data_IF_054744486504
#
_entry.id   IF_054744486504
#
_cell.length_a   1.000
_cell.length_b   1.000
_cell.length_c   1.000
_cell.angle_alpha   90.00
_cell.angle_beta   90.00
_cell.angle_gamma   90.00
#
_symmetry.space_group_name_H-M   'P 1'
#
loop_
_entity.id
_entity.type
_entity.pdbx_description
1 polymer ?
#
# COMPACT_ATOMS: atom_id res chain seq x y z
N UNK A 1 -9.01 -6.47 -11.36
CA UNK A 1 -7.70 -6.08 -11.98
C UNK A 1 -6.02 -6.67 -11.26
N UNK A 2 -6.42 -5.84 -9.82
CA UNK A 2 -5.16 -6.08 -9.08
C UNK A 2 -4.32 -7.62 -9.27
N UNK A 3 -5.37 -8.78 -9.19
CA UNK A 3 -4.56 -9.75 -9.02
C UNK A 3 -3.73 -10.59 -10.26
N UNK A 4 -4.04 -9.85 -11.71
CA UNK A 4 -2.94 -9.56 -12.62
C UNK A 4 -1.91 -9.10 -12.52
N UNK A 5 -2.48 -7.65 -11.91
CA UNK A 5 -0.74 -7.07 -11.57
C UNK A 5 -0.06 -7.59 -11.21
N UNK A 6 -0.49 -8.29 -9.81
CA UNK A 6 0.52 -9.40 -8.81
C UNK A 6 1.15 -10.18 -9.71
N UNK A 7 0.65 -11.16 -10.56
CA UNK A 7 1.19 -12.04 -11.31
C UNK A 7 2.17 -11.43 -12.44
N UNK A 8 1.64 -10.26 -12.76
CA UNK A 8 2.88 -9.40 -13.27
C UNK A 8 3.97 -8.89 -12.54
N UNK A 9 3.80 -8.80 -11.64
CA UNK A 9 4.92 -8.36 -10.63
C UNK A 9 5.38 -9.29 -9.83
N UNK A 10 4.93 -10.66 -10.32
CA UNK A 10 5.42 -11.97 -10.03
C UNK A 10 5.61 -12.62 -8.03
N UNK A 11 4.25 -12.06 -8.44
CA UNK A 11 3.48 -12.43 -7.22
C UNK A 11 3.33 -14.24 -7.80
N UNK A 12 3.27 -14.82 -6.57
CA UNK A 12 2.90 -16.30 -7.20
C UNK A 12 1.57 -15.92 -6.52
N UNK A 13 0.96 -16.97 -6.99
CA UNK A 13 -0.49 -16.79 -7.14
C UNK A 13 -1.46 -17.53 -5.59
N UNK A 14 -0.51 -17.68 -4.69
CA UNK A 14 -0.95 -18.26 -3.03
C UNK A 14 -1.00 -17.15 -2.59
N UNK A 15 0.17 -16.23 -2.78
CA UNK A 15 0.67 -14.91 -2.43
C UNK A 15 -0.35 -13.80 -2.60
N UNK A 16 -1.44 -14.04 -3.96
CA UNK A 16 -1.67 -12.45 -4.11
C UNK A 16 -2.82 -12.73 -3.44
N UNK A 17 -3.07 -11.03 -2.95
CA UNK A 17 -4.12 -10.61 -2.36
C UNK A 17 -5.24 -10.19 -2.80
N UNK A 18 -5.32 -10.83 -4.09
CA UNK A 18 -6.82 -10.52 -4.81
C UNK A 18 -6.85 -12.26 -5.48
N UNK A 19 -6.86 -13.43 -4.45
CA UNK A 19 -7.24 -14.53 -4.69
C UNK A 19 -8.57 -14.71 -4.17
N UNK A 20 -9.37 -16.00 -4.63
CA UNK A 20 -10.60 -16.15 -4.64
C UNK A 20 -11.72 -15.16 -5.10
N UNK A 21 -12.63 -15.34 -4.02
CA UNK A 21 -14.09 -14.28 -4.42
C UNK A 21 -13.68 -12.83 -3.92
N UNK A 22 -14.58 -12.32 -4.23
CA UNK A 22 -14.91 -10.62 -3.75
C UNK A 22 -14.70 -11.00 -1.70
N UNK A 23 -15.96 -11.51 -1.14
CA UNK A 23 -15.85 -11.68 0.15
C UNK A 23 -14.48 -11.90 0.75
N UNK A 24 -14.16 -13.23 -0.01
CA UNK A 24 -12.33 -14.06 0.66
C UNK A 24 -11.64 -12.42 0.05
N UNK A 25 -11.56 -11.19 -0.63
CA UNK A 25 -10.56 -10.48 -1.12
C UNK A 25 -10.70 -9.64 0.53
N UNK A 26 -12.23 -9.10 0.74
CA UNK A 26 -12.96 -7.76 1.65
C UNK A 26 -12.81 -8.22 3.27
N UNK A 27 -12.51 -9.91 3.41
CA UNK A 27 -12.47 -10.00 4.41
C UNK A 27 -10.83 -9.88 4.81
N UNK A 28 -10.30 -11.08 4.16
CA UNK A 28 -8.88 -10.61 4.10
C UNK A 28 -8.10 -9.49 4.14
N UNK A 29 -8.59 -8.23 3.52
CA UNK A 29 -8.22 -7.35 3.60
C UNK A 29 -8.76 -6.25 5.30
N UNK A 30 -9.87 -6.28 5.27
CA UNK A 30 -9.76 -6.51 6.53
C UNK A 30 -9.45 -7.41 7.91
N UNK A 31 -9.12 -8.10 7.58
CA UNK A 31 -8.69 -8.75 8.77
C UNK A 31 -6.83 -8.73 8.88
N UNK A 32 -6.12 -8.07 7.65
CA UNK A 32 -5.04 -7.29 7.63
C UNK A 32 -4.81 -6.23 8.37
N UNK A 33 -5.73 -5.14 8.07
CA UNK A 33 -5.34 -4.20 8.51
C UNK A 33 -5.90 -3.91 10.17
N UNK A 34 -6.93 -4.98 11.15
CA UNK A 34 -6.74 -4.99 12.33
C UNK A 34 -5.79 -5.96 13.12
N UNK A 35 -5.26 -7.10 12.43
CA UNK A 35 -4.66 -7.93 13.27
C UNK A 35 -3.24 -7.63 12.73
N UNK A 36 -2.67 -6.65 11.73
CA UNK A 36 -1.41 -6.57 11.19
C UNK A 36 -1.15 -4.95 11.33
N UNK A 37 -1.90 -3.87 10.28
CA UNK A 37 -1.05 -2.85 10.16
C UNK A 37 -1.86 -2.18 11.35
N UNK A 38 -2.46 -2.10 11.85
CA UNK A 38 -3.15 -1.33 12.71
C UNK A 38 -2.32 -1.34 14.06
N UNK A 39 -2.37 -2.78 14.69
CA UNK A 39 -1.25 -2.86 15.58
C UNK A 39 0.16 -2.73 15.45
N UNK A 40 0.69 -2.63 14.38
CA UNK A 40 1.90 -2.29 13.70
C UNK A 40 2.38 -0.66 13.92
N UNK A 41 1.63 -0.01 13.54
CA UNK A 41 1.34 1.54 14.01
C UNK A 41 1.50 2.10 15.06
N UNK A 42 1.14 1.31 16.58
CA UNK A 42 1.61 1.78 17.54
C UNK A 42 3.38 1.54 18.05
N UNK A 43 3.64 1.24 17.38
CA UNK A 43 5.28 1.35 17.61
C UNK A 43 6.09 1.52 16.49
N UNK A 44 5.99 2.88 15.88
CA UNK A 44 6.33 3.37 14.26
C UNK A 44 8.09 3.34 14.41
N UNK A 45 8.77 3.22 14.12
CA UNK A 45 9.87 3.61 13.91
C UNK A 45 10.66 5.23 13.65
N UNK A 46 11.44 6.05 13.66
CA UNK A 46 12.26 6.94 12.96
C UNK A 46 12.18 7.09 11.55
N UNK A 47 12.79 5.73 11.12
CA UNK A 47 13.14 5.07 9.96
C UNK A 47 11.81 5.37 8.97
N UNK A 48 10.40 4.93 9.75
CA UNK A 48 9.22 5.02 9.58
C UNK A 48 8.73 6.27 8.71
N UNK A 49 8.61 6.78 9.68
CA UNK A 49 8.35 8.58 9.23
C UNK A 49 9.28 8.84 8.27
N UNK A 50 10.29 8.67 8.36
CA UNK A 50 11.38 9.66 7.71
C UNK A 50 11.12 8.82 5.66
N UNK A 51 11.37 7.94 5.46
CA UNK A 51 10.96 6.55 4.36
C UNK A 51 9.49 7.26 3.84
N UNK A 52 8.27 6.85 4.94
CA UNK A 52 6.84 7.65 4.33
C UNK A 52 7.23 9.11 3.59
N UNK A 53 7.70 9.83 4.02
CA UNK A 53 7.85 11.21 3.68
C UNK A 53 8.61 11.51 2.65
N UNK A 54 9.64 10.35 2.47
CA UNK A 54 10.65 10.08 1.48
C UNK A 54 9.63 9.60 0.03
N UNK A 55 8.60 8.86 0.40
CA UNK A 55 7.44 8.47 -0.54
C UNK A 55 6.84 9.59 -1.03
N UNK A 56 6.36 10.15 -0.46
CA UNK A 56 5.29 11.18 -0.05
C UNK A 56 6.04 12.28 -1.42
N UNK A 57 7.41 12.93 -0.84
CA UNK A 57 7.88 13.56 -1.81
C UNK A 57 8.30 13.42 -3.39
N UNK A 58 8.25 12.01 -3.56
CA UNK A 58 8.37 11.32 -4.73
C UNK A 58 7.22 11.19 -5.45
N UNK A 59 6.21 11.17 -4.49
CA UNK A 59 4.47 11.21 -5.42
C UNK A 59 4.44 12.46 -5.76
N UNK A 60 4.91 13.96 -4.81
CA UNK A 60 4.46 15.24 -4.93
C UNK A 60 5.38 16.02 -6.26
N UNK A 61 6.39 14.79 -6.49
CA UNK A 61 7.28 15.56 -8.17
C UNK A 61 6.54 14.88 -9.31
N UNK A 62 5.58 14.01 -9.35
CA UNK A 62 4.96 14.20 -10.78
C UNK A 62 2.66 15.15 -10.30
N UNK A 63 3.66 16.73 -9.99
CA UNK A 63 2.41 17.73 -10.86
C UNK A 63 1.10 18.23 -9.97
N UNK A 64 0.58 16.58 -9.42
CA UNK A 64 -1.07 16.76 -9.10
C UNK A 64 -1.52 16.55 -7.77
N UNK A 65 -0.16 16.38 -6.94
CA UNK A 65 -0.54 15.70 -5.21
C UNK A 65 -0.41 17.01 -4.91
N UNK A 66 0.44 17.48 -4.77
CA UNK A 66 1.32 18.91 -3.74
C UNK A 66 0.56 18.54 -2.17
N UNK A 67 0.98 17.00 -1.58
CA UNK A 67 0.52 17.20 -0.40
C UNK A 67 1.82 17.21 0.62
N UNK A 68 1.52 17.43 2.18
CA UNK A 68 2.43 17.42 2.63
C UNK A 68 2.68 15.87 3.06
N UNK A 69 3.59 15.23 4.38
CA UNK A 69 3.54 14.20 5.09
C UNK A 69 2.47 14.07 5.63
N UNK A 70 1.78 15.03 6.85
CA UNK A 70 0.99 14.96 7.59
C UNK A 70 -0.71 15.19 6.95
N UNK A 71 -0.95 15.24 5.64
CA UNK A 71 -2.14 15.16 4.87
C UNK A 71 -1.98 14.26 4.44
N UNK A 72 -1.11 13.31 4.03
CA UNK A 72 -1.33 11.79 3.30
C UNK A 72 -2.10 11.13 4.43
N UNK A 73 -1.08 10.99 5.30
CA UNK A 73 -0.96 10.41 6.75
C UNK A 73 -2.49 10.29 7.52
N UNK A 74 -3.09 11.28 7.38
CA UNK A 74 -4.34 11.93 7.73
C UNK A 74 -5.25 11.17 6.94
N UNK A 75 -5.16 11.34 5.10
CA UNK A 75 -6.00 10.47 4.58
C UNK A 75 -5.85 9.30 4.69
N UNK A 76 -4.65 8.23 4.65
CA UNK A 76 -4.69 7.43 5.31
C UNK A 76 -5.48 6.87 6.13
N UNK A 77 -5.27 7.27 7.40
CA UNK A 77 -5.76 6.69 8.40
C UNK A 77 -7.33 7.14 8.47
N UNK A 78 -7.66 8.01 8.24
CA UNK A 78 -9.00 8.54 8.06
C UNK A 78 -9.59 7.01 7.26
N UNK A 79 -9.20 6.38 6.04
CA UNK A 79 -10.20 5.27 5.39
C UNK A 79 -9.96 4.26 6.10
N UNK A 80 -8.69 4.39 7.64
CA UNK A 80 -8.51 3.20 8.56
C UNK A 80 -9.84 3.39 9.77
N UNK A 81 -10.59 4.60 9.22
CA UNK A 81 -11.26 4.74 10.77
C UNK A 81 -10.51 5.14 12.06
N UNK A 82 -9.63 5.27 11.75
CA UNK A 82 -8.63 6.10 12.83
C UNK A 82 -8.61 7.62 13.39
N UNK A 83 -8.69 7.56 14.67
CA UNK A 83 -8.79 9.73 15.11
C UNK A 83 -7.32 9.92 15.24
N UNK A 84 -7.33 10.68 14.47
CA UNK A 84 -5.94 11.75 14.59
C UNK A 84 -5.68 12.88 15.28
N UNK A 85 -6.57 12.99 16.15
CA UNK A 85 -7.06 14.58 16.97
C UNK A 85 -5.39 15.37 16.99
N UNK A 86 -4.39 14.91 17.39
CA UNK A 86 -3.23 15.27 17.87
C UNK A 86 -2.62 15.49 15.99
N UNK A 87 -3.11 14.90 15.50
CA UNK A 87 -2.05 15.27 13.78
C UNK A 87 -2.89 16.29 13.11
N UNK A 88 -4.24 15.79 13.16
CA UNK A 88 -5.17 17.40 12.66
C UNK A 88 -5.07 18.71 13.20
N UNK A 89 -5.16 18.41 14.62
CA UNK A 89 -4.78 19.89 15.40
C UNK A 89 -3.31 20.58 15.02
N UNK A 90 -2.28 19.74 14.40
CA UNK A 90 -1.11 20.38 13.64
C UNK A 90 -0.67 21.02 12.78
N UNK A 91 -1.95 20.99 12.07
CA UNK A 91 -1.93 20.79 10.43
C UNK A 91 -1.50 22.43 10.30
N UNK A 92 -0.79 23.12 9.29
CA UNK A 92 -0.87 24.49 8.73
C UNK A 92 -2.35 24.57 8.05
N UNK A 93 -2.58 26.21 8.12
CA UNK A 93 -3.60 25.86 6.95
C UNK A 93 -3.49 26.03 5.88
N UNK A 94 -2.50 25.53 4.86
CA UNK A 94 -2.13 25.39 3.50
C UNK A 94 -2.44 23.85 3.77
N UNK A 95 -1.96 23.30 4.64
CA UNK A 95 -2.18 21.38 4.75
C UNK A 95 -3.75 21.25 4.77
N UNK A 96 -3.78 22.22 5.60
CA UNK A 96 -5.86 22.02 6.08
C UNK A 96 -6.36 22.39 4.56
N UNK A 97 -6.12 22.92 4.07
CA UNK A 97 -6.53 23.16 2.57
C UNK A 97 -6.68 22.04 1.55
N UNK A 98 -5.56 21.87 1.46
CA UNK A 98 -4.89 20.43 0.76
C UNK A 98 -5.61 19.57 1.14
N UNK A 99 -5.65 18.80 3.13
CA UNK A 99 -6.72 18.22 3.30
C UNK A 99 -7.69 17.85 3.26
N UNK A 100 -8.47 19.34 3.32
CA UNK A 100 -10.25 19.20 2.72
C UNK A 100 -9.81 19.24 1.71
N UNK A 101 -9.28 19.98 0.45
CA UNK A 101 -9.36 19.80 -0.97
C UNK A 101 -9.61 18.72 -1.52
N UNK A 102 -8.50 17.88 -0.82
CA UNK A 102 -8.15 16.13 -1.66
C UNK A 102 -9.61 15.69 -0.90
N UNK A 103 -10.10 15.57 -0.28
CA UNK A 103 -11.29 14.93 1.00
C UNK A 103 -12.63 15.32 -0.09
N UNK A 104 -12.04 16.56 -0.80
CA UNK A 104 -13.35 16.63 -1.90
C UNK A 104 -13.11 16.29 -3.56
N UNK A 105 -11.75 16.94 -3.94
CA UNK A 105 -11.70 16.50 -4.94
C UNK A 105 -10.89 14.95 -5.51
N UNK A 106 -11.65 13.88 -5.73
CA UNK A 106 -11.35 12.27 -5.97
C UNK A 106 -10.18 12.54 -7.15
N UNK A 107 -9.06 11.53 -6.12
CA UNK A 107 -8.01 11.64 -7.32
C UNK A 107 -8.36 10.03 -7.69
N UNK A 108 -8.94 9.88 -9.41
CA UNK A 108 -9.08 9.44 -10.19
C UNK A 108 -8.22 9.79 -11.16
N UNK A 109 -7.73 11.05 -11.30
CA UNK A 109 -7.05 11.11 -12.35
C UNK A 109 -5.27 11.05 -12.55
N UNK A 110 -5.01 9.82 -11.80
CA UNK A 110 -3.35 9.25 -12.30
C UNK A 110 -3.73 7.27 -12.63
N UNK A 111 -4.28 6.71 -11.69
CA UNK A 111 -4.58 5.55 -12.10
C UNK A 111 -5.51 5.42 -13.58
N UNK A 112 -6.06 6.26 -13.87
CA UNK A 112 -6.80 6.36 -14.92
C UNK A 112 -5.61 6.31 -16.17
N UNK A 113 -4.69 6.47 -15.85
CA UNK A 113 -3.19 5.82 -17.38
C UNK A 113 -3.04 4.92 -17.48
N UNK A 114 -3.29 4.04 -15.93
CA UNK A 114 -3.09 2.50 -16.21
C UNK A 114 -4.50 1.62 -16.25
N UNK A 115 -5.94 2.35 -16.03
CA UNK A 115 -6.71 1.82 -16.44
C UNK A 115 -7.08 2.47 -18.23
N UNK A 116 -7.00 3.30 -18.56
CA UNK A 116 -7.37 3.58 -20.58
C UNK A 116 -5.48 3.16 -21.09
N UNK A 117 -4.31 3.32 -20.81
CA UNK A 117 -3.62 3.01 -21.21
C UNK A 117 -3.41 1.34 -21.42
N UNK A 118 -4.18 0.98 -22.79
CA UNK A 118 -4.18 -0.56 -23.21
C UNK A 118 -2.91 -1.31 -22.80
N UNK A 119 -2.40 -1.99 -21.17
CA UNK A 119 -1.33 -2.58 -21.17
C UNK A 119 -0.78 -4.11 -21.56
N UNK A 120 -2.35 -4.34 -22.84
CA UNK A 120 -1.86 -5.94 -23.16
C UNK A 120 -1.99 -5.57 -24.72
N UNK A 121 -1.87 -4.32 -25.09
CA UNK A 121 -1.66 -4.42 -26.20
C UNK A 121 0.08 -3.83 -26.17
N UNK A 122 0.93 -4.68 -26.83
CA UNK A 122 2.20 -4.82 -27.39
C UNK A 122 2.99 -3.35 -27.81
N UNK A 123 3.99 -2.59 -26.82
CA UNK A 123 4.48 -0.99 -27.52
C UNK A 123 3.45 -0.18 -26.73
N UNK A 124 2.44 -0.22 -26.47
CA UNK A 124 1.61 1.24 -25.54
C UNK A 124 2.67 1.47 -24.78
N UNK A 125 2.31 2.92 -23.86
CA UNK A 125 3.11 3.24 -22.95
C UNK A 125 2.80 2.38 -21.61
N UNK A 126 1.38 1.87 -21.25
CA UNK A 126 1.43 1.20 -20.27
C UNK A 126 2.01 0.07 -20.16
N UNK A 127 2.04 -0.57 -21.41
CA UNK A 127 2.68 -2.02 -21.67
C UNK A 127 4.14 -1.89 -21.19
N UNK A 128 4.64 -0.96 -22.09
CA UNK A 128 5.94 -0.34 -21.74
C UNK A 128 6.23 0.38 -19.90
N UNK A 129 5.34 0.60 -19.08
CA UNK A 129 5.86 1.15 -17.87
C UNK A 129 5.58 -0.08 -17.32
N UNK A 130 5.03 -0.98 -17.10
CA UNK A 130 4.74 -2.43 -16.85
C UNK A 130 5.88 -3.24 -16.80
N UNK A 131 5.98 -3.56 -18.01
CA UNK A 131 7.25 -4.45 -17.93
C UNK A 131 9.00 -3.31 -17.76
N UNK A 132 8.90 -2.36 -17.80
CA UNK A 132 9.54 -1.57 -16.88
C UNK A 132 9.92 -1.84 -15.50
N UNK A 133 8.30 -1.61 -15.19
CA UNK A 133 8.28 -1.72 -13.23
C UNK A 133 8.67 -3.44 -12.79
N UNK A 134 8.49 -4.38 -13.77
CA UNK A 134 9.12 -5.49 -13.22
C UNK A 134 10.08 -5.60 -13.81
N UNK A 135 10.96 -5.50 -14.64
CA UNK A 135 12.77 -5.27 -15.38
C UNK A 135 13.32 -4.68 -13.31
N UNK A 136 12.79 -3.53 -12.94
CA UNK A 136 13.13 -2.93 -12.15
C UNK A 136 12.89 -3.82 -11.06
N UNK A 137 12.00 -4.57 -10.37
CA UNK A 137 11.86 -5.42 -9.08
C UNK A 137 11.98 -6.69 -9.50
N UNK A 138 12.68 -7.28 -10.67
CA UNK A 138 13.57 -8.52 -11.09
C UNK A 138 15.08 -8.21 -10.41
N UNK A 139 15.20 -6.81 -11.26
CA UNK A 139 16.83 -6.45 -10.64
C UNK A 139 17.04 -6.30 -9.67
N UNK A 140 16.24 -5.88 -8.66
CA UNK A 140 16.06 -5.71 -7.34
C UNK A 140 16.34 -6.79 -6.29
N UNK A 141 15.23 -7.70 -6.76
CA UNK A 141 15.22 -8.94 -5.88
C UNK A 141 16.42 -10.15 -6.43
N UNK A 142 17.04 -10.01 -7.57
CA UNK A 142 18.62 -10.59 -7.86
C UNK A 142 19.65 -9.74 -7.21
N UNK A 143 19.61 -8.66 -7.02
CA UNK A 143 20.50 -7.86 -6.21
C UNK A 143 20.07 -8.01 -4.41
N UNK A 144 18.78 -8.45 -4.08
CA UNK A 144 18.85 -8.64 -2.89
C UNK A 144 18.81 -10.08 -2.34
N UNK A 145 18.86 -10.61 -3.42
CA UNK A 145 19.11 -12.38 -2.92
C UNK A 145 20.84 -12.43 -3.11
N UNK A 146 21.58 -11.50 -3.51
CA UNK A 146 22.84 -11.99 -3.49
C UNK A 146 23.45 -11.23 -2.02
N UNK A 147 22.81 -10.18 -1.53
CA UNK A 147 23.21 -10.20 0.14
C UNK A 147 22.54 -11.11 0.87
N UNK A 148 23.32 -10.93 2.28
CA UNK A 148 22.73 -11.63 3.56
C UNK A 148 21.87 -10.47 4.66
N UNK A 149 21.43 -10.98 4.93
CA UNK A 149 20.28 -10.24 5.77
C UNK A 149 21.34 -8.77 6.78
N UNK A 150 22.35 -9.06 7.00
CA UNK A 150 23.17 -8.24 7.87
C UNK A 150 23.87 -7.20 7.22
N UNK A 151 23.80 -7.59 5.71
CA UNK A 151 24.59 -6.43 4.77
C UNK A 151 23.47 -5.63 3.97
N UNK A 152 22.04 -5.89 4.32
CA UNK A 152 21.01 -5.85 3.83
C UNK A 152 20.60 -4.87 4.56
N UNK A 153 20.71 -4.90 6.01
CA UNK A 153 20.41 -4.13 7.56
C UNK A 153 21.55 -3.39 7.27
N UNK A 154 22.68 -3.36 7.17
CA UNK A 154 23.45 -2.13 7.48
C UNK A 154 23.29 -1.22 6.22
N UNK A 155 23.08 -1.41 5.32
CA UNK A 155 22.75 -0.99 3.35
C UNK A 155 21.87 -0.50 3.71
N UNK A 156 21.31 -0.58 4.56
CA UNK A 156 19.52 0.16 4.81
C UNK A 156 19.81 1.12 5.62
N UNK A 157 20.64 1.00 6.71
CA UNK A 157 20.50 1.90 8.18
C UNK A 157 20.47 3.30 7.35
N UNK A 158 19.65 4.32 8.22
CA UNK A 158 19.43 5.95 7.68
C UNK A 158 20.46 5.75 8.88
N UNK A 159 21.25 7.40 8.68
CA UNK A 159 22.08 7.56 9.75
C UNK A 159 21.55 8.50 10.54
N UNK A 160 20.40 9.04 9.83
CA UNK A 160 20.09 10.14 10.72
C UNK A 160 18.28 10.62 9.75
N UNK A 161 17.26 9.37 10.57
CA UNK A 161 16.25 9.58 10.02
C UNK A 161 15.35 11.20 10.34
N UNK A 162 14.98 11.68 9.51
CA UNK A 162 14.22 12.90 9.92
C UNK A 162 12.81 12.87 9.97
N UNK A 163 12.34 12.34 11.27
CA UNK A 163 11.06 12.41 11.80
C UNK A 163 10.29 13.27 12.71
N UNK A 164 10.68 14.96 12.69
CA UNK A 164 9.43 15.71 13.08
C UNK A 164 8.00 15.35 13.65
N UNK A 165 7.40 14.44 13.17
CA UNK A 165 6.11 14.25 13.83
C UNK A 165 5.65 13.03 14.39
N UNK A 166 6.47 12.37 14.67
CA UNK A 166 6.97 10.53 15.08
C UNK A 166 6.24 11.25 16.81
N UNK A 167 6.65 11.61 17.25
CA UNK A 167 5.56 11.62 18.83
C UNK A 167 4.56 12.35 18.55
N UNK A 168 3.50 12.86 17.75
CA UNK A 168 2.61 13.32 17.89
C UNK A 168 1.67 12.00 17.03
N UNK A 169 2.38 11.12 16.11
CA UNK A 169 2.15 10.27 15.73
C UNK A 169 1.60 9.26 16.25
N UNK A 170 2.88 8.76 17.29
CA UNK A 170 2.89 7.96 18.27
C UNK A 170 1.75 8.16 19.40
N UNK A 171 1.39 9.17 19.72
CA UNK A 171 0.25 9.54 20.65
C UNK A 171 -0.61 9.37 20.33
N UNK A 172 -1.40 9.50 18.96
CA UNK A 172 -2.65 9.40 18.04
C UNK A 172 -2.62 7.77 17.73
N UNK A 173 -1.71 7.13 17.08
CA UNK A 173 -1.67 5.48 17.43
C UNK A 173 -2.06 4.68 18.44
N UNK A 174 -1.72 5.13 19.30
CA UNK A 174 -1.81 4.61 20.61
C UNK A 174 -2.59 4.59 20.99
N UNK A 175 -3.28 5.55 20.78
CA UNK A 175 -5.23 5.66 21.23
C UNK A 175 -5.99 5.12 19.74
N UNK A 176 -5.43 5.35 18.72
CA UNK A 176 -6.51 4.26 17.59
C UNK A 176 -6.18 2.82 17.57
N UNK A 177 -5.20 2.33 18.29
CA UNK A 177 -5.10 0.96 18.03
C UNK A 177 -5.72 -0.19 19.49
N UNK A 178 -6.84 -1.23 19.24
CA UNK A 178 -7.36 -1.52 19.90
C UNK A 178 -6.31 -2.30 20.91
N UNK A 179 -5.25 -3.08 20.59
CA UNK A 179 -4.17 -3.86 21.44
C UNK A 179 -3.18 -2.92 21.98
N UNK A 180 -3.76 -2.84 23.39
CA UNK A 180 -2.83 -2.48 24.05
C UNK A 180 -1.32 -2.85 24.54
N UNK A 181 -1.56 -4.02 25.36
CA UNK A 181 -0.24 -5.38 25.43
C UNK A 181 0.63 -5.28 24.34
N UNK A 182 2.01 -5.08 24.37
CA UNK A 182 2.83 -5.88 23.09
C UNK A 182 2.38 -7.21 22.96
N UNK A 183 1.83 -7.98 23.68
CA UNK A 183 1.62 -9.75 23.62
C UNK A 183 0.32 -9.95 23.15
N UNK A 184 -0.63 -8.97 22.80
CA UNK A 184 -1.92 -9.36 22.31
C UNK A 184 -1.76 -8.95 20.98
N UNK A 185 -0.65 -8.45 20.43
CA UNK A 185 -0.17 -7.85 19.00
C UNK A 185 -0.38 -9.44 18.20
N UNK A 186 -0.93 -9.64 17.04
CA UNK A 186 -0.14 -10.76 16.15
C UNK A 186 0.97 -11.10 15.38
N UNK A 187 1.28 -9.69 15.20
CA UNK A 187 2.58 -9.67 14.11
C UNK A 187 3.67 -10.05 15.63
N UNK A 188 3.84 -9.79 16.77
CA UNK A 188 4.71 -10.09 17.76
C UNK A 188 4.82 -11.86 17.75
N UNK A 189 3.70 -11.44 18.08
CA UNK A 189 3.27 -13.48 18.42
C UNK A 189 3.97 -14.06 17.07
N UNK A 190 3.81 -13.42 15.66
CA UNK A 190 4.17 -14.04 14.51
C UNK A 190 5.61 -14.52 14.25
N UNK A 191 6.30 -12.88 14.95
CA UNK A 191 7.85 -13.09 15.00
C UNK A 191 8.75 -14.03 16.08
N UNK A 192 7.95 -14.41 17.12
CA UNK A 192 8.18 -15.47 18.03
C UNK A 192 8.09 -17.21 17.56
N UNK A 193 7.84 -16.95 16.52
CA UNK A 193 7.47 -18.10 15.92
C UNK A 193 8.32 -18.60 15.01
N UNK A 194 9.07 -19.27 14.80
CA UNK A 194 10.67 -19.74 13.70
C UNK A 194 9.95 -19.60 12.28
N UNK A 195 9.48 -18.67 11.44
CA UNK A 195 9.32 -18.21 10.36
C UNK A 195 10.62 -17.76 9.83
N UNK A 196 10.62 -19.03 8.58
CA UNK A 196 11.77 -18.65 7.63
C UNK A 196 11.39 -17.00 6.88
N UNK A 197 12.69 -16.41 7.01
CA UNK A 197 12.50 -14.95 6.52
C UNK A 197 12.73 -15.19 4.76
N UNK A 198 11.99 -15.00 4.50
CA UNK A 198 11.96 -14.99 2.84
C UNK A 198 12.90 -13.50 2.57
N UNK A 199 14.15 -14.63 1.59
CA UNK A 199 15.18 -13.92 1.07
C UNK A 199 14.98 -12.63 -0.06
N UNK A 200 15.48 -11.25 -0.37
CA UNK A 200 14.55 -10.93 -1.44
C UNK A 200 13.58 -10.38 -1.09
N UNK A 201 13.24 -9.39 -2.25
CA UNK A 201 11.56 -8.72 -2.73
C UNK A 201 10.38 -9.99 -2.81
N UNK A 202 10.00 -10.46 -1.26
CA UNK A 202 9.39 -11.46 -1.24
C UNK A 202 7.85 -11.32 -2.37
N UNK A 203 7.48 -12.57 -3.02
CA UNK A 203 5.89 -12.01 -3.27
C UNK A 203 4.82 -11.27 -2.42
N UNK A 204 5.47 -12.07 -0.81
CA UNK A 204 3.94 -11.14 0.44
C UNK A 204 4.51 -9.50 0.61
N UNK A 205 6.04 -9.37 -0.07
CA UNK A 205 6.26 -7.86 0.52
C UNK A 205 5.77 -6.90 -1.19
N UNK A 206 5.17 -7.63 -1.95
CA UNK A 206 4.64 -6.89 -3.53
C UNK A 206 3.63 -7.37 -3.60
N UNK A 207 2.50 -8.33 -2.69
CA UNK A 207 1.26 -8.16 -2.16
C UNK A 207 0.89 -7.42 -1.25
N UNK A 208 1.56 -7.15 -0.49
CA UNK A 208 1.57 -5.88 0.47
C UNK A 208 1.38 -4.89 0.29
N UNK A 209 1.85 -4.23 -1.25
CA UNK A 209 1.96 -2.91 -1.67
C UNK A 209 0.57 -2.95 -2.29
N UNK A 210 0.15 -4.23 -3.44
CA UNK A 210 -0.88 -4.29 -3.90
C UNK A 210 -2.41 -3.97 -3.34
N UNK A 211 -2.31 -4.76 -2.03
CA UNK A 211 -3.16 -4.33 -1.01
C UNK A 211 -3.64 -3.22 -0.55
N UNK A 212 -2.43 -2.37 -0.61
CA UNK A 212 -2.69 -0.51 -0.29
C UNK A 212 -3.30 -0.18 -0.93
N UNK A 213 -2.96 -0.62 -2.40
CA UNK A 213 -3.79 -0.09 -3.56
C UNK A 213 -5.23 -0.37 -3.88
N UNK A 214 -5.64 -1.26 -3.23
CA UNK A 214 -7.39 -2.00 -3.49
C UNK A 214 -8.34 -1.69 -2.15
N UNK A 215 -7.50 -1.81 -1.16
CA UNK A 215 -8.06 -1.59 0.39
C UNK A 215 -9.21 -0.75 0.63
N UNK A 216 -8.33 0.65 -0.14
CA UNK A 216 -9.00 1.45 0.01
C UNK A 216 -10.52 1.74 -0.57
N UNK A 217 -10.01 1.40 -1.91
CA UNK A 217 -11.45 1.32 -2.79
C UNK A 217 -12.36 0.16 -2.01
N UNK A 218 -11.87 -1.10 -1.56
CA UNK A 218 -13.02 -2.00 -0.80
C UNK A 218 -13.44 -1.69 -0.10
N UNK A 219 -13.22 -1.22 1.42
CA UNK A 219 -13.17 -0.71 2.20
C UNK A 219 -13.64 0.73 2.87
N UNK A 220 -13.78 1.30 1.67
CA UNK A 220 -14.22 3.37 1.82
C UNK A 220 -14.25 3.61 0.46
N UNK A 221 -14.74 3.32 -0.32
CA UNK A 221 -15.31 3.46 -1.36
C UNK A 221 -16.02 5.28 -1.49
N UNK A 222 -16.99 4.96 -0.61
CA UNK A 222 -17.43 6.02 -0.11
C UNK A 222 -16.84 7.51 0.20
N UNK A 223 -15.90 7.30 0.80
CA UNK A 223 -14.63 8.29 1.20
C UNK A 223 -13.80 8.75 0.16
N UNK A 224 -13.94 7.80 -1.04
CA UNK A 224 -13.16 8.46 -2.17
C UNK A 224 -13.94 9.06 -3.09
N UNK A 225 -15.82 8.90 -2.92
CA UNK A 225 -16.28 9.86 -4.06
C UNK A 225 -16.49 8.81 -4.97
N UNK A 226 -16.25 7.65 -4.79
CA UNK A 226 -17.47 6.38 -5.49
C UNK A 226 -18.69 5.91 -4.67
N UNK A 227 -19.08 6.75 -5.41
CA UNK A 227 -20.75 6.63 -4.62
C UNK A 227 -21.42 5.90 -5.57
N UNK A 228 -22.30 5.00 -5.01
CA UNK A 228 -23.15 3.93 -5.81
C UNK A 228 -22.88 2.66 -6.50
N UNK A 229 -21.48 2.48 -6.08
CA UNK A 229 -21.14 1.12 -6.89
C UNK A 229 -21.17 0.20 -6.29
N UNK A 230 -21.78 -0.93 -6.70
CA UNK A 230 -22.38 -2.23 -6.29
C UNK A 230 -21.57 -3.21 -5.76
N UNK A 231 -21.94 -4.08 -5.56
CA UNK A 231 -20.90 -5.33 -5.18
C UNK A 231 -20.09 -5.98 -6.00
N UNK A 232 -20.95 -5.96 -7.40
CA UNK A 232 -20.77 -6.23 -8.91
C UNK A 232 -19.65 -4.96 -9.61
N UNK A 233 -20.04 -4.19 -9.38
CA UNK A 233 -18.98 -3.25 -9.73
C UNK A 233 -17.54 -3.32 -9.10
N UNK A 234 -17.83 -3.54 -7.86
CA UNK A 234 -16.68 -3.65 -6.70
C UNK A 234 -15.71 -5.22 -7.35
N UNK A 235 -16.95 -6.05 -7.08
CA UNK A 235 -16.41 -6.96 -8.20
C UNK A 235 -15.25 -7.36 -9.24
N UNK A 236 -16.60 -6.83 -10.24
CA UNK A 236 -15.86 -6.57 -11.70
C UNK A 236 -14.89 -5.42 -11.38
N UNK A 237 -14.30 -4.67 -10.35
CA UNK A 237 -13.28 -4.14 -10.34
C UNK A 237 -12.11 -5.20 -10.21
N UNK A 238 -12.19 -5.71 -9.32
CA UNK A 238 -11.50 -7.12 -8.85
C UNK A 238 -11.44 -8.31 -9.57
N UNK A 239 -11.94 -8.93 -10.78
CA UNK A 239 -11.99 -9.37 -11.99
C UNK A 239 -12.07 -9.43 -13.13
N UNK A 240 -12.18 -8.19 -13.86
CA UNK A 240 -12.14 -7.53 -15.10
C UNK A 240 -10.74 -8.42 -15.91
N UNK A 241 -9.78 -8.77 -15.05
CA UNK A 241 -8.39 -8.40 -15.63
C UNK A 241 -7.95 -9.96 -15.76
N UNK A 242 -8.74 -11.14 -15.28
CA UNK A 242 -8.62 -12.40 -15.42
C UNK A 242 -8.21 -12.67 -17.26
N UNK A 243 -9.54 -11.97 -17.76
CA UNK A 243 -9.22 -12.37 -18.94
C UNK A 243 -8.24 -11.84 -19.78
N UNK A 244 -7.98 -10.88 -19.14
CA UNK A 244 -6.45 -9.72 -19.91
C UNK A 244 -5.33 -10.79 -19.52
N UNK A 245 -5.24 -11.56 -18.35
CA UNK A 245 -4.10 -12.13 -18.33
C UNK A 245 -3.78 -12.93 -19.25
N UNK A 246 -5.37 -14.15 -19.50
CA UNK A 246 -5.19 -14.62 -20.46
C UNK A 246 -4.52 -14.36 -22.13
N UNK A 247 -5.21 -13.05 -22.06
CA UNK A 247 -4.68 -12.13 -23.37
C UNK A 247 -3.38 -11.69 -23.65
N UNK A 248 -2.48 -11.98 -22.30
CA UNK A 248 -0.94 -11.41 -22.38
C UNK A 248 -0.10 -13.00 -22.42
N UNK A 249 -0.82 -13.56 -22.51
CA UNK A 249 -0.02 -15.26 -22.52
C UNK A 249 0.53 -15.98 -21.46
N UNK A 250 -0.28 -15.35 -20.25
CA UNK A 250 -0.20 -16.12 -18.86
C UNK A 250 -1.28 -17.32 -19.17
N UNK A 251 -0.40 -18.69 -19.54
CA UNK A 251 -1.28 -19.57 -18.90
C UNK A 251 -1.57 -19.84 -17.59
N UNK A 252 -2.69 -20.63 -17.67
CA UNK A 252 -2.85 -20.96 -15.93
C UNK A 252 -2.50 -22.06 -15.56
N UNK A 253 -1.41 -22.45 -15.13
CA UNK A 253 -0.69 -23.25 -14.15
C UNK A 253 -0.93 -23.15 -12.53
#
# INVERSE_FOLDING_TARGET
>A
MWRCYGYFLGIADEYNFCRGSFEEIKQRTQDFYQCWIIPNLRDITPEWEHMTRCIIESMNYYSLMCMSCKTIILLTTDILNLSMSHLHGSLSYLEWIAYKSWTYLSTILRILDWYNGQPWVKGTAACKNMEYAHRMHSLMRKKLCELDDEQIDNASKVAKPWCPDRELLLKDFALACPFEKSGQRPHIMLENLPMHKPKGLHSTSIAMTQCSFISTILLTPQKLGIHNATDEDLEAFCHMWRYYGYSLGLDDE
#
